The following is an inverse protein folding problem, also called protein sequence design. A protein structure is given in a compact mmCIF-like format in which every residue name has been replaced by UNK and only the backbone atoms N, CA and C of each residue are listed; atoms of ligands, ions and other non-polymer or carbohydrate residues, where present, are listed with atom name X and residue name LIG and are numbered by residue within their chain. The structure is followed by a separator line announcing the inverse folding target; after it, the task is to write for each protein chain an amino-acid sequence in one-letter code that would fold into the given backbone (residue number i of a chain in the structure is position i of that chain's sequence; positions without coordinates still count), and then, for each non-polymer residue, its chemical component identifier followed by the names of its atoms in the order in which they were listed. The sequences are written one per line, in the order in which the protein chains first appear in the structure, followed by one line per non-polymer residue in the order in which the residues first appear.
data_IF_861112028311
#
_entry.id   IF_861112028311
#
_cell.length_a   1.000
_cell.length_b   1.000
_cell.length_c   1.000
_cell.angle_alpha   90.00
_cell.angle_beta   90.00
_cell.angle_gamma   90.00
#
_symmetry.space_group_name_H-M   'P 1'
#
loop_
_entity.id
_entity.type
_entity.pdbx_description
1 polymer ?
#
# COMPACT_ATOMS: atom_id res chain seq x y z
N UNK A 1 13.84 4.53 -8.17
CA UNK A 1 13.57 3.24 -8.79
C UNK A 1 12.09 2.56 -8.65
N UNK A 2 11.46 1.62 -9.69
CA UNK A 2 10.33 1.43 -9.39
C UNK A 2 10.35 0.12 -9.91
N UNK A 3 9.55 -1.01 -9.12
CA UNK A 3 9.04 -2.07 -9.37
C UNK A 3 7.49 -2.23 -9.59
N UNK A 4 7.25 -3.56 -10.42
CA UNK A 4 5.99 -3.64 -9.89
C UNK A 4 6.00 -5.34 -9.95
N UNK A 5 4.58 -5.48 -9.22
CA UNK A 5 4.69 -6.78 -8.87
C UNK A 5 2.88 -7.09 -8.83
N UNK A 6 3.18 -8.22 -9.72
CA UNK A 6 2.15 -8.76 -9.88
C UNK A 6 2.13 -10.48 -9.95
N UNK A 7 0.44 -10.77 -9.56
CA UNK A 7 0.32 -12.13 -9.39
C UNK A 7 -0.58 -12.42 -9.10
N UNK A 8 -1.30 -14.17 -9.04
CA UNK A 8 -2.71 -14.65 -9.30
C UNK A 8 -3.24 -14.28 -7.47
N UNK A 9 -4.47 -13.93 -7.52
CA UNK A 9 -5.44 -14.04 -6.56
C UNK A 9 -5.02 -14.70 -5.47
N UNK A 10 -4.84 -15.08 -4.42
CA UNK A 10 -4.18 -15.33 -2.85
C UNK A 10 -2.56 -15.63 -3.22
N UNK A 11 -2.15 -15.30 -3.67
CA UNK A 11 -0.43 -15.16 -3.92
C UNK A 11 0.48 -14.23 -2.52
N UNK A 12 -0.47 -13.70 -1.80
CA UNK A 12 0.08 -13.05 -0.66
C UNK A 12 0.78 -11.65 -0.95
N UNK A 13 0.01 -10.83 -2.18
CA UNK A 13 0.58 -10.10 -1.98
C UNK A 13 0.57 -8.74 -1.55
N UNK A 14 -0.64 -8.94 -0.56
CA UNK A 14 -1.30 -7.88 -0.09
C UNK A 14 -0.27 -8.05 1.29
N UNK A 15 0.09 -9.28 1.93
CA UNK A 15 1.05 -9.89 2.94
C UNK A 15 2.41 -9.18 2.85
N UNK A 16 2.67 -9.15 1.29
CA UNK A 16 3.78 -8.96 0.82
C UNK A 16 4.26 -7.40 1.39
N UNK A 17 3.43 -6.12 0.65
CA UNK A 17 3.50 -4.96 0.72
C UNK A 17 3.29 -4.38 1.89
N UNK A 18 2.41 -5.16 2.67
CA UNK A 18 2.65 -4.98 4.88
C UNK A 18 3.83 -5.33 5.20
N UNK A 19 4.11 -6.20 4.78
CA UNK A 19 5.57 -6.44 5.34
C UNK A 19 7.03 -5.49 5.06
N UNK A 20 6.75 -5.36 3.75
CA UNK A 20 7.67 -4.42 2.80
C UNK A 20 7.73 -2.67 3.91
N UNK A 21 6.02 -2.72 3.84
CA UNK A 21 5.86 -1.03 4.74
C UNK A 21 6.22 -1.28 6.05
N UNK A 22 6.28 -2.27 6.52
CA UNK A 22 6.76 -2.80 8.22
C UNK A 22 8.71 -2.68 8.48
N UNK A 23 8.87 -2.90 7.51
CA UNK A 23 10.48 -3.16 7.45
C UNK A 23 11.18 -1.62 7.20
N UNK A 24 10.27 -0.89 6.58
CA UNK A 24 10.91 0.78 5.62
C UNK A 24 10.19 1.25 6.98
N UNK A 25 9.30 1.41 7.97
CA UNK A 25 9.24 1.99 8.83
C UNK A 25 10.18 1.41 9.87
N UNK A 26 10.44 0.34 10.31
CA UNK A 26 11.39 0.42 11.46
C UNK A 26 12.58 0.33 10.89
N UNK A 27 12.63 0.72 9.92
CA UNK A 27 14.10 1.39 9.72
C UNK A 27 14.28 3.09 9.52
N UNK A 28 13.18 3.59 10.12
CA UNK A 28 12.62 4.83 10.28
C UNK A 28 12.31 5.92 9.12
N UNK A 29 11.86 5.14 8.07
CA UNK A 29 11.64 5.70 6.45
C UNK A 29 9.48 6.50 6.92
N UNK A 30 9.43 7.26 5.71
CA UNK A 30 8.08 7.30 6.14
C UNK A 30 7.57 6.64 4.86
N UNK A 31 6.39 6.29 4.96
CA UNK A 31 6.02 5.02 3.94
C UNK A 31 4.66 6.00 3.99
N UNK A 32 4.37 6.01 2.55
CA UNK A 32 2.92 6.23 1.92
C UNK A 32 2.15 4.94 1.05
N UNK A 33 1.01 4.47 1.83
CA UNK A 33 0.41 3.41 1.22
C UNK A 33 -0.96 3.78 1.03
N UNK A 34 -1.04 3.72 -0.94
CA UNK A 34 -1.96 4.27 -1.35
C UNK A 34 -2.67 3.03 -2.36
N UNK A 35 -4.20 2.77 -2.61
CA UNK A 35 -4.84 2.01 -2.82
C UNK A 35 -5.86 2.85 -3.46
N UNK A 36 -6.53 1.74 -4.53
CA UNK A 36 -7.48 2.65 -5.75
C UNK A 36 -9.07 2.58 -4.73
N UNK A 37 -9.55 1.51 -3.81
CA UNK A 37 -10.73 1.50 -3.27
C UNK A 37 -10.27 1.78 -1.64
N UNK A 38 -11.03 2.02 -1.18
CA UNK A 38 -11.16 1.83 0.48
C UNK A 38 -10.80 0.92 0.88
N UNK A 39 -11.76 -0.11 0.52
CA UNK A 39 -11.64 -1.67 1.36
C UNK A 39 -10.13 -2.43 0.99
N UNK A 40 -9.27 -1.84 -0.13
CA UNK A 40 -7.75 -2.29 -0.66
C UNK A 40 -7.32 -1.42 0.81
N UNK A 41 -7.13 -0.24 1.13
CA UNK A 41 -6.31 0.20 1.98
C UNK A 41 -6.72 0.23 3.80
N UNK A 42 -7.67 -0.93 3.56
CA UNK A 42 -8.15 -1.01 5.01
C UNK A 42 -7.12 -2.27 5.93
N UNK A 43 -6.45 -2.86 4.67
CA UNK A 43 -5.80 -4.16 4.82
C UNK A 43 -3.89 -3.56 5.04
N UNK A 44 -4.14 -2.14 5.91
CA UNK A 44 -2.78 -1.68 5.18
C UNK A 44 -2.99 -0.51 6.64
N UNK A 45 -1.97 -0.51 7.46
CA UNK A 45 -1.79 0.87 8.76
C UNK A 45 -1.80 1.70 7.89
N UNK A 46 -2.43 2.74 8.42
CA UNK A 46 -2.72 4.09 7.52
C UNK A 46 -2.37 4.42 6.21
N UNK A 47 -3.10 3.21 5.42
CA UNK A 47 -3.82 3.02 4.32
C UNK A 47 -4.37 4.09 3.70
N UNK A 48 -4.66 4.68 2.49
CA UNK A 48 -5.62 5.71 2.09
C UNK A 48 -5.78 5.71 0.58
N UNK A 49 -6.75 6.35 0.13
CA UNK A 49 -7.27 5.89 -1.20
C UNK A 49 -6.30 7.28 -1.84
N UNK A 50 -6.38 6.67 -3.10
CA UNK A 50 -5.48 7.72 -4.40
C UNK A 50 -6.25 8.76 -3.96
N UNK A 51 -7.80 8.79 -4.35
CA UNK A 51 -8.56 9.65 -4.51
C UNK A 51 -7.93 10.90 -2.95
N UNK A 52 -7.81 10.43 -1.84
CA UNK A 52 -7.60 11.22 -0.72
C UNK A 52 -6.66 11.74 -0.66
N UNK A 53 -5.46 10.80 -0.43
CA UNK A 53 -4.34 10.95 -0.56
C UNK A 53 -3.58 12.48 -1.37
N UNK A 54 -4.14 12.42 -2.67
CA UNK A 54 -3.51 12.80 -3.94
C UNK A 54 -4.81 14.04 -4.44
N UNK A 55 -5.72 13.97 -3.51
CA UNK A 55 -7.37 14.95 -3.77
C UNK A 55 -7.47 15.14 -5.28
N UNK A 56 -7.14 13.53 -5.78
CA UNK A 56 -7.82 13.23 -7.47
C UNK A 56 -8.95 13.31 -7.32
N UNK A 57 -9.65 13.96 -7.89
CA UNK A 57 -11.36 13.96 -8.23
C UNK A 57 -12.03 12.64 -8.34
N UNK A 58 -12.99 11.83 -7.54
CA UNK A 58 -14.07 10.95 -8.25
C UNK A 58 -14.48 11.23 -9.46
#
# INVERSE_FOLDING_TARGET
RMFFVEGQPGRGKMYMVNALASTLRASGHIILIVGSSALCTTAYKRGRTAHYMFRIPV
#
